data_IF_778884567956
#
_entry.id   IF_778884567956
#
_cell.length_a   1.000
_cell.length_b   1.000
_cell.length_c   1.000
_cell.angle_alpha   90.00
_cell.angle_beta   90.00
_cell.angle_gamma   90.00
#
_symmetry.space_group_name_H-M   'P 1'
#
loop_
_entity.id
_entity.type
_entity.pdbx_description
1 polymer ?
#
# COMPACT_ATOMS: atom_id res chain seq x y z
N UNK A 1 15.27 -13.37 -21.68
CA UNK A 1 15.66 -13.60 -20.65
C UNK A 1 14.08 -13.24 -19.86
N UNK A 2 13.60 -14.25 -17.88
CA UNK A 2 12.22 -14.04 -18.02
C UNK A 2 11.68 -12.52 -17.02
N UNK A 3 10.79 -11.97 -17.43
CA UNK A 3 10.69 -10.80 -17.17
C UNK A 3 10.82 -10.65 -15.53
N UNK A 4 11.32 -9.72 -14.49
CA UNK A 4 11.76 -9.44 -13.23
C UNK A 4 10.03 -9.57 -12.40
N UNK A 5 9.42 -10.46 -11.50
CA UNK A 5 8.34 -10.03 -10.85
C UNK A 5 8.19 -9.25 -9.70
N UNK A 6 7.11 -8.67 -9.81
CA UNK A 6 6.77 -7.75 -8.90
C UNK A 6 5.57 -7.58 -7.99
N UNK A 7 4.92 -7.75 -6.57
CA UNK A 7 4.32 -7.96 -5.90
C UNK A 7 3.94 -6.44 -4.91
N UNK A 8 2.94 -6.08 -5.03
CA UNK A 8 2.39 -4.99 -4.41
C UNK A 8 1.05 -5.41 -3.58
N UNK A 9 1.33 -5.07 -2.57
CA UNK A 9 0.01 -5.35 -1.48
C UNK A 9 -0.61 -4.01 -1.19
N UNK A 10 -1.65 -4.12 -1.46
CA UNK A 10 -2.67 -2.85 -0.77
C UNK A 10 -3.50 -3.33 0.31
N UNK A 11 -3.51 -2.77 1.27
CA UNK A 11 -4.69 -3.18 2.52
C UNK A 11 -5.86 -2.66 2.22
N UNK A 12 -7.37 -2.85 2.65
CA UNK A 12 -8.46 -2.45 2.06
C UNK A 12 -8.79 -1.80 3.74
N UNK A 13 -8.13 -0.96 3.59
CA UNK A 13 -8.62 -0.13 5.25
C UNK A 13 -9.19 1.03 5.08
N UNK A 14 -10.34 1.40 4.60
CA UNK A 14 -10.94 2.82 4.35
C UNK A 14 -10.63 3.52 3.00
N UNK A 15 -10.91 4.91 2.67
CA UNK A 15 -10.76 5.56 1.39
C UNK A 15 -9.09 5.84 1.50
N UNK A 16 -8.73 5.83 0.31
CA UNK A 16 -7.37 6.62 0.26
C UNK A 16 -7.58 7.92 0.19
N UNK A 17 -6.38 8.46 0.88
CA UNK A 17 -5.80 9.81 0.93
C UNK A 17 -4.95 10.72 0.15
N UNK A 18 -4.55 11.72 0.05
CA UNK A 18 -3.25 12.54 -1.13
C UNK A 18 -2.05 11.65 -0.65
N UNK A 19 -1.78 11.37 0.79
CA UNK A 19 -0.44 10.87 0.84
C UNK A 19 -0.55 9.16 0.96
N UNK A 20 -1.91 8.49 0.50
CA UNK A 20 -1.60 7.52 -0.40
C UNK A 20 -1.56 7.30 -1.44
N UNK A 21 -2.09 8.12 -2.08
CA UNK A 21 -1.66 8.62 -3.97
C UNK A 21 0.10 9.25 -4.17
N UNK A 22 0.50 9.89 -3.41
CA UNK A 22 1.41 10.44 -3.68
C UNK A 22 2.78 9.37 -3.25
N UNK A 23 2.39 9.01 -2.40
CA UNK A 23 3.45 8.07 -1.72
C UNK A 23 3.65 6.34 -2.25
N UNK A 24 2.36 5.71 -2.52
CA UNK A 24 2.35 4.30 -2.66
C UNK A 24 1.63 3.93 -4.53
N UNK A 25 0.32 5.34 -5.04
CA UNK A 25 -0.22 4.81 -5.79
C UNK A 25 0.37 4.68 -6.96
N UNK A 26 0.57 6.61 -7.06
CA UNK A 26 1.21 6.89 -8.08
C UNK A 26 2.62 6.22 -8.63
N UNK A 27 3.39 5.93 -7.51
CA UNK A 27 4.70 5.24 -7.78
C UNK A 27 4.46 3.79 -8.49
N UNK A 28 3.84 2.95 -7.60
CA UNK A 28 3.57 1.71 -8.53
C UNK A 28 2.83 1.88 -9.40
N UNK A 29 2.02 2.52 -9.92
CA UNK A 29 1.11 2.43 -11.06
C UNK A 29 2.30 2.61 -12.53
N UNK A 30 3.42 4.03 -12.14
CA UNK A 30 4.19 4.35 -12.83
C UNK A 30 5.44 2.86 -12.75
N UNK A 31 5.75 2.38 -11.97
CA UNK A 31 6.00 1.26 -12.06
C UNK A 31 5.79 -0.25 -12.65
N UNK A 32 4.45 -0.16 -12.88
CA UNK A 32 3.60 -1.19 -12.99
C UNK A 32 3.87 -1.23 -14.89
N UNK A 33 4.62 0.44 -15.20
CA UNK A 33 4.48 0.33 -16.81
C UNK A 33 5.58 -0.12 -17.16
N UNK A 34 6.68 -0.36 -16.96
CA UNK A 34 7.79 -0.72 -17.15
C UNK A 34 7.54 -2.30 -17.75
N UNK A 35 7.70 -2.54 -18.92
CA UNK A 35 7.98 -3.54 -20.02
C UNK A 35 8.92 -4.54 -19.90
N UNK A 36 9.99 -4.61 -18.67
CA UNK A 36 10.89 -5.67 -18.02
C UNK A 36 10.13 -6.46 -17.22
N UNK A 37 9.41 -5.35 -16.35
CA UNK A 37 8.24 -6.34 -15.03
C UNK A 37 7.05 -7.11 -15.30
N UNK A 38 6.85 -7.70 -15.00
CA UNK A 38 5.68 -8.64 -14.71
C UNK A 38 5.06 -8.22 -13.17
N UNK A 39 3.76 -7.49 -13.49
CA UNK A 39 3.38 -6.41 -12.31
C UNK A 39 2.40 -7.52 -11.58
N UNK A 40 2.41 -8.09 -10.31
CA UNK A 40 1.12 -8.24 -9.57
C UNK A 40 0.57 -6.97 -8.45
N UNK A 41 -0.74 -7.23 -8.50
CA UNK A 41 -1.37 -5.75 -7.68
C UNK A 41 -2.69 -6.64 -7.01
N UNK A 42 -2.63 -7.03 -5.80
CA UNK A 42 -3.78 -7.12 -4.91
C UNK A 42 -4.39 -6.54 -3.67
N UNK A 43 -5.50 -6.15 -3.84
CA UNK A 43 -6.20 -5.86 -2.50
C UNK A 43 -6.18 -7.00 -1.26
N UNK A 44 -5.84 -6.54 -0.56
CA UNK A 44 -5.04 -7.34 1.13
C UNK A 44 -6.74 -7.37 1.74
N UNK A 45 -7.46 -8.05 1.21
CA UNK A 45 -8.80 -7.82 2.10
C UNK A 45 -8.66 -8.71 3.32
N UNK A 46 -8.00 -10.07 3.44
CA UNK A 46 -7.89 -10.97 4.18
C UNK A 46 -6.68 -9.94 5.37
N UNK A 47 -5.86 -9.00 5.16
CA UNK A 47 -5.11 -8.64 5.94
C UNK A 47 -5.98 -7.62 6.58
N UNK A 48 -6.93 -6.52 5.82
CA UNK A 48 -8.34 -5.87 6.15
C UNK A 48 -8.36 -6.50 7.42
N UNK A 49 -8.46 -7.72 8.00
CA UNK A 49 -9.69 -8.51 8.99
C UNK A 49 -8.76 -8.48 9.86
N UNK A 50 -7.82 -7.87 9.99
CA UNK A 50 -6.26 -8.15 11.30
C UNK A 50 -6.83 -6.74 12.22
N UNK A 51 -7.31 -5.44 11.60
CA UNK A 51 -7.61 -4.81 12.13
C UNK A 51 -9.08 -4.13 11.43
N UNK A 52 -10.07 -4.64 11.10
CA UNK A 52 -11.01 -4.35 10.91
C UNK A 52 -12.26 -5.34 10.99
N UNK A 53 -12.91 -5.33 12.50
CA UNK A 53 -14.02 -6.62 12.39
C UNK A 53 -15.25 -6.11 11.83
N UNK A 54 -15.19 -5.06 10.99
CA UNK A 54 -17.08 -4.39 10.25
C UNK A 54 -16.97 -5.03 8.95
N UNK A 55 -17.77 -6.02 8.40
CA UNK A 55 -17.78 -6.55 7.46
C UNK A 55 -18.28 -5.40 6.09
N UNK A 56 -19.05 -4.32 6.04
CA UNK A 56 -19.34 -3.63 5.15
C UNK A 56 -18.07 -2.31 5.27
N UNK A 57 -17.58 -2.49 6.36
CA UNK A 57 -16.36 -1.04 6.01
C UNK A 57 -15.62 -1.76 5.22
N UNK A 58 -14.82 -3.79 5.21
CA UNK A 58 -14.21 -4.04 4.91
C UNK A 58 -14.65 -3.97 3.07
N UNK A 59 -15.80 -4.05 2.97
CA UNK A 59 -16.41 -4.56 1.81
C UNK A 59 -16.22 -3.04 0.59
N UNK A 60 -16.76 -2.05 1.41
CA UNK A 60 -16.82 -0.63 0.85
C UNK A 60 -15.29 -0.33 0.30
N UNK A 61 -14.76 -0.63 1.83
CA UNK A 61 -13.26 -0.30 1.37
C UNK A 61 -12.41 -1.15 0.39
N UNK A 62 -12.69 -2.22 0.29
CA UNK A 62 -12.02 -2.60 -0.79
C UNK A 62 -12.86 -2.17 -2.40
N UNK A 63 -13.84 -2.00 -2.39
CA UNK A 63 -14.43 -1.51 -3.97
C UNK A 63 -13.79 0.14 -4.17
N UNK A 64 -13.57 0.79 -2.87
CA UNK A 64 -12.75 2.52 -2.70
C UNK A 64 -11.37 1.92 -3.07
N UNK A 65 -10.67 0.98 -2.52
CA UNK A 65 -9.37 0.72 -3.33
C UNK A 65 -9.07 0.43 -4.61
N UNK A 66 -10.17 -0.65 -4.85
CA UNK A 66 -10.25 -0.99 -6.39
C UNK A 66 -10.07 0.30 -6.97
N UNK A 67 -11.07 0.87 -6.85
CA UNK A 67 -11.80 1.84 -7.92
C UNK A 67 -11.11 2.97 -8.18
N UNK A 68 -9.78 3.42 -6.33
CA UNK A 68 -9.00 4.14 -6.55
C UNK A 68 -7.58 4.10 -7.77
N UNK A 69 -7.17 2.98 -7.06
CA UNK A 69 -6.06 2.41 -8.60
C UNK A 69 -6.49 2.45 -10.11
N UNK A 70 -7.48 2.14 -10.31
CA UNK A 70 -8.11 1.87 -11.83
C UNK A 70 -8.35 3.59 -12.66
N UNK A 71 -8.75 4.20 -11.51
CA UNK A 71 -9.02 5.87 -11.89
C UNK A 71 -7.78 6.38 -11.67
N UNK A 72 -6.30 6.15 -10.58
CA UNK A 72 -5.32 6.86 -11.13
C UNK A 72 -4.30 6.56 -12.17
N UNK A 73 -4.76 5.14 -13.05
CA UNK A 73 -4.49 4.70 -14.60
C UNK A 73 -3.84 3.57 -14.36
N UNK A 74 -3.96 2.86 -13.39
CA UNK A 74 -3.84 1.38 -13.50
C UNK A 74 -4.50 0.68 -14.44
N UNK A 75 -3.96 -0.24 -15.62
CA UNK A 75 -4.15 -0.83 -16.42
C UNK A 75 -3.61 -2.54 -16.54
N UNK A 76 -5.27 -2.94 -15.92
CA UNK A 76 -5.51 -4.25 -15.83
C UNK A 76 -4.85 -5.14 -17.18
N UNK A 77 -4.62 -4.88 -17.80
CA UNK A 77 -4.51 -5.67 -19.79
C UNK A 77 -2.81 -6.19 -19.22
N UNK A 78 -2.09 -4.90 -18.42
CA UNK A 78 -0.60 -5.30 -17.85
C UNK A 78 -0.02 -5.93 -16.95
N UNK A 79 -1.20 -5.39 -15.72
CA UNK A 79 -0.50 -5.42 -14.35
C UNK A 79 -2.05 -6.77 -13.88
N UNK A 80 -1.29 -7.89 -13.16
CA UNK A 80 -2.01 -9.25 -12.95
C UNK A 80 -3.07 -8.37 -11.40
N UNK A 81 -4.51 -7.38 -11.53
CA UNK A 81 -4.57 -7.07 -10.54
C UNK A 81 -6.39 -7.83 -10.04
N UNK A 82 -5.97 -8.04 -8.50
CA UNK A 82 -6.54 -9.16 -7.95
C UNK A 82 -7.12 -8.66 -6.51
N UNK A 83 -7.98 -9.04 -5.99
CA UNK A 83 -8.41 -9.27 -4.51
C UNK A 83 -7.99 -11.06 -3.98
N UNK A 84 -7.05 -10.46 -2.93
CA UNK A 84 -6.72 -12.07 -2.42
C UNK A 84 -7.24 -13.28 -2.13
N UNK A 85 -8.29 -12.49 -1.32
CA UNK A 85 -9.89 -13.52 -1.47
C UNK A 85 -10.16 -14.51 -2.74
N UNK A 86 -9.99 -13.84 -3.57
CA UNK A 86 -10.66 -14.87 -4.81
C UNK A 86 -9.00 -15.53 -5.07
N UNK A 87 -7.82 -15.86 -4.66
CA UNK A 87 -6.89 -16.79 -4.72
C UNK A 87 -6.76 -17.92 -3.50
N UNK A 88 -7.83 -18.76 -3.18
CA UNK A 88 -7.98 -19.68 -2.08
C UNK A 88 -6.23 -20.26 -1.86
N UNK A 89 -5.58 -20.47 -3.11
CA UNK A 89 -4.51 -21.49 -2.90
C UNK A 89 -3.91 -20.59 -2.34
N UNK A 90 -3.57 -19.52 -2.07
CA UNK A 90 -2.83 -18.69 -0.91
C UNK A 90 -2.90 -19.12 0.53
N UNK A 91 -4.46 -19.26 0.97
CA UNK A 91 -4.51 -19.80 2.38
C UNK A 91 -3.97 -21.78 2.28
N UNK A 92 -3.77 -22.21 1.61
CA UNK A 92 -3.25 -23.54 1.60
C UNK A 92 -1.92 -23.58 1.62
N UNK A 93 -1.14 -22.40 0.50
CA UNK A 93 0.05 -22.46 1.12
C UNK A 93 0.37 -21.69 2.43
N UNK A 94 0.00 -20.26 2.83
CA UNK A 94 0.36 -19.70 4.05
C UNK A 94 0.12 -21.28 5.21
N UNK A 95 -0.91 -22.07 5.29
CA UNK A 95 -0.91 -22.93 6.17
C UNK A 95 -0.05 -23.87 6.06
N UNK A 96 0.76 -24.32 5.01
CA UNK A 96 1.89 -25.35 4.81
C UNK A 96 3.24 -24.45 5.08
N UNK A 97 3.44 -23.36 5.00
CA UNK A 97 4.01 -22.46 5.68
C UNK A 97 3.99 -22.35 6.92
N UNK A 98 3.27 -21.86 7.30
CA UNK A 98 2.69 -21.92 9.11
C UNK A 98 3.37 -23.21 9.73
N UNK A 99 3.32 -24.77 9.48
CA UNK A 99 3.87 -26.07 9.66
C UNK A 99 5.16 -25.87 9.62
N UNK A 100 5.87 -24.65 8.75
CA UNK A 100 7.30 -24.84 9.17
C UNK A 100 7.94 -23.72 9.61
N UNK A 101 7.09 -22.82 9.88
CA UNK A 101 7.71 -21.52 10.42
C UNK A 101 7.98 -21.66 12.01
N UNK A 102 9.08 -21.31 12.11
CA UNK A 102 9.53 -21.50 13.86
C UNK A 102 8.86 -20.36 14.88
N UNK A 103 8.54 -20.54 15.77
CA UNK A 103 7.93 -19.62 16.74
C UNK A 103 8.23 -18.29 16.93
N UNK A 104 9.98 -19.04 17.19
CA UNK A 104 10.76 -17.69 17.68
C UNK A 104 11.46 -16.62 16.50
N UNK A 105 11.04 -17.00 15.35
CA UNK A 105 10.93 -16.36 14.00
C UNK A 105 10.15 -15.12 14.27
N UNK A 106 8.48 -15.51 14.70
CA UNK A 106 7.54 -14.98 14.76
C UNK A 106 7.25 -14.43 16.14
N UNK A 107 7.78 -14.62 17.24
CA UNK A 107 8.02 -13.74 18.32
C UNK A 107 9.02 -12.46 17.80
N UNK A 108 10.13 -13.01 17.07
CA UNK A 108 10.44 -11.30 16.93
C UNK A 108 9.99 -10.62 15.81
N UNK A 109 8.35 -10.39 15.28
CA UNK A 109 7.61 -9.84 14.00
C UNK A 109 7.34 -8.47 15.06
N UNK A 110 7.85 -7.13 14.45
CA UNK A 110 7.42 -5.91 14.95
C UNK A 110 5.92 -5.88 15.97
N UNK A 111 4.90 -6.08 15.02
CA UNK A 111 3.88 -5.84 15.57
C UNK A 111 3.54 -6.62 16.78
N UNK A 112 3.91 -7.80 16.97
CA UNK A 112 3.79 -8.83 17.93
C UNK A 112 4.69 -7.86 18.81
N UNK A 113 5.84 -7.93 18.64
CA UNK A 113 6.81 -6.67 19.78
C UNK A 113 6.30 -5.98 20.57
N UNK A 114 5.23 -4.65 19.62
CA UNK A 114 5.11 -3.64 19.72
C UNK A 114 3.75 -4.35 21.08
N UNK A 115 2.79 -5.12 20.66
CA UNK A 115 1.74 -5.13 21.36
C UNK A 115 2.30 -6.26 22.81
N UNK A 116 3.14 -6.91 22.63
CA UNK A 116 3.71 -7.59 23.89
C UNK A 116 4.08 -6.15 24.70
N UNK A 117 5.11 -5.35 24.27
CA UNK A 117 5.68 -4.20 25.09
C UNK A 117 4.13 -3.19 25.63
N UNK A 118 3.44 -2.68 25.12
CA UNK A 118 2.09 -2.24 25.56
C UNK A 118 1.64 -2.56 26.72
N UNK A 119 1.56 -4.08 26.18
CA UNK A 119 0.89 -5.07 27.37
C UNK A 119 1.44 -4.61 29.13
N UNK A 120 3.05 -4.86 28.56
CA UNK A 120 4.18 -4.81 30.14
C UNK A 120 4.04 -3.67 30.29
N UNK A 121 4.04 -2.36 29.37
CA UNK A 121 3.86 -1.02 29.88
C UNK A 121 2.74 -0.53 30.51
N UNK A 122 1.18 -1.24 30.41
CA UNK A 122 0.10 -0.69 30.86
C UNK A 122 -0.20 -2.07 31.66
N UNK A 123 1.17 -2.53 32.44
CA UNK A 123 1.11 -3.93 33.48
C UNK A 123 0.23 -4.98 33.61
N UNK A 124 -0.21 -5.15 32.39
CA UNK A 124 -1.03 -6.66 31.93
C UNK A 124 0.10 -7.58 32.34
N UNK A 125 -0.83 -8.64 33.39
CA UNK A 125 0.14 -9.49 33.32
C UNK A 125 0.42 -10.69 32.85
N UNK A 126 -0.32 -10.84 31.64
CA UNK A 126 -0.22 -11.67 30.94
C UNK A 126 0.38 -11.00 29.31
N UNK A 127 1.54 -11.30 29.05
CA UNK A 127 2.39 -10.38 27.78
C UNK A 127 1.18 -10.78 26.37
N UNK A 128 0.80 -11.16 26.28
CA UNK A 128 0.19 -11.78 24.98
C UNK A 128 -1.28 -11.34 25.21
N UNK A 129 -1.87 -10.65 26.02
CA UNK A 129 -3.33 -10.29 26.63
C UNK A 129 -4.00 -9.20 25.42
N UNK A 130 -5.06 -9.90 24.73
CA UNK A 130 -5.62 -9.11 23.59
C UNK A 130 -5.31 -9.21 22.50
N UNK A 131 -3.74 -10.27 22.43
CA UNK A 131 -2.96 -10.45 20.77
C UNK A 131 -3.96 -11.68 20.67
N UNK A 132 -4.12 -11.30 19.29
CA UNK A 132 -5.05 -12.13 18.06
C UNK A 132 -3.96 -13.29 17.19
N UNK A 133 -4.30 -14.35 17.00
CA UNK A 133 -3.50 -15.40 16.29
C UNK A 133 -3.68 -14.28 14.65
N UNK A 134 -4.39 -13.66 13.98
CA UNK A 134 -4.10 -12.87 12.83
C UNK A 134 -3.12 -11.50 13.10
N UNK A 135 -3.28 -11.21 14.07
CA UNK A 135 -1.56 -9.80 14.40
C UNK A 135 -0.45 -10.61 14.83
N UNK A 136 -0.27 -12.19 15.35
CA UNK A 136 0.84 -13.23 15.37
C UNK A 136 1.47 -13.28 14.35
N UNK A 137 0.23 -14.25 13.19
CA UNK A 137 0.72 -14.81 12.03
C UNK A 137 0.33 -13.74 10.61
N UNK A 138 -0.25 -12.91 10.67
CA UNK A 138 0.15 -12.65 9.58
C UNK A 138 1.32 -12.50 8.54
N UNK A 139 2.78 -12.06 9.13
CA UNK A 139 4.17 -12.54 8.37
C UNK A 139 4.06 -13.48 7.51
N UNK A 140 3.59 -14.54 8.08
CA UNK A 140 3.18 -16.01 7.44
C UNK A 140 2.11 -15.68 6.12
N UNK A 141 1.48 -15.18 5.89
CA UNK A 141 0.17 -14.95 4.85
C UNK A 141 0.80 -14.23 4.02
N UNK A 142 1.68 -12.90 4.57
CA UNK A 142 2.27 -11.80 3.51
C UNK A 142 3.50 -12.95 2.55
N UNK A 143 4.28 -13.72 3.34
CA UNK A 143 5.25 -15.02 2.91
C UNK A 143 4.43 -15.41 1.54
N UNK A 144 3.22 -15.87 1.81
CA UNK A 144 2.35 -17.11 0.94
C UNK A 144 1.87 -16.38 -0.12
N UNK A 145 1.57 -14.69 0.01
CA UNK A 145 1.18 -13.70 -1.08
C UNK A 145 2.52 -13.69 -2.30
N UNK A 146 3.71 -13.34 -1.45
CA UNK A 146 4.98 -13.31 -1.87
C UNK A 146 5.41 -14.36 -2.70
N UNK A 147 5.21 -15.43 -2.26
CA UNK A 147 5.76 -16.54 -2.72
C UNK A 147 5.15 -17.60 -3.83
N UNK A 148 3.70 -17.33 -3.50
CA UNK A 148 2.81 -17.83 -4.71
C UNK A 148 2.86 -17.32 -5.99
N UNK A 149 3.51 -16.35 -6.21
CA UNK A 149 3.83 -15.43 -7.29
C UNK A 149 5.51 -15.62 -7.52
N UNK A 150 6.31 -15.98 -6.83
CA UNK A 150 7.68 -16.00 -7.00
C UNK A 150 7.95 -14.88 -7.08
N UNK A 151 7.91 -13.74 -6.46
CA UNK A 151 8.00 -12.14 -6.62
C UNK A 151 9.48 -12.44 -6.65
N UNK A 152 10.50 -11.41 -7.40
CA UNK A 152 11.86 -11.20 -7.47
C UNK A 152 11.64 -9.75 -6.04
N UNK A 153 10.87 -8.98 -6.28
CA UNK A 153 10.82 -7.94 -5.82
C UNK A 153 9.47 -7.51 -4.83
N UNK A 154 9.57 -6.73 -3.91
CA UNK A 154 8.34 -6.42 -2.90
C UNK A 154 8.61 -4.94 -2.69
N UNK A 155 8.13 -3.60 -3.31
CA UNK A 155 8.33 -2.76 -2.69
C UNK A 155 7.32 -2.68 -1.29
N UNK A 156 8.32 -1.83 -0.84
CA UNK A 156 7.58 -1.52 0.64
C UNK A 156 7.96 -0.41 1.62
N UNK A 157 7.04 -0.08 2.41
CA UNK A 157 8.38 1.35 3.12
C UNK A 157 8.49 0.58 4.11
N UNK A 158 9.82 1.54 4.95
CA UNK A 158 10.83 1.16 5.56
C UNK A 158 10.36 0.00 7.11
N UNK A 159 9.07 0.23 7.59
CA UNK A 159 8.25 -0.57 9.02
C UNK A 159 7.84 -2.22 8.14
N UNK A 160 8.02 -2.08 6.61
CA UNK A 160 7.61 -3.45 6.13
C UNK A 160 9.04 -4.90 5.78
N UNK A 161 10.16 -3.52 5.72
CA UNK A 161 11.48 -4.25 5.91
C UNK A 161 11.37 -5.58 6.23
N UNK A 162 11.33 -6.01 7.49
CA UNK A 162 11.51 -7.04 8.27
C UNK A 162 10.77 -7.85 7.86
N UNK A 163 8.79 -7.93 7.45
CA UNK A 163 8.50 -8.97 7.14
C UNK A 163 8.60 -10.00 5.89
N UNK A 164 9.35 -8.59 4.46
CA UNK A 164 10.23 -9.69 3.62
C UNK A 164 10.95 -10.35 3.71
N UNK A 165 12.19 -10.19 4.70
CA UNK A 165 13.38 -10.62 4.88
C UNK A 165 12.72 -11.91 5.74
N UNK A 166 11.23 -11.99 7.03
CA UNK A 166 10.55 -13.26 7.27
C UNK A 166 10.91 -14.12 5.69
N UNK A 167 10.02 -13.78 5.09
CA UNK A 167 9.73 -13.92 4.08
C UNK A 167 10.73 -14.90 3.16
N UNK A 168 12.05 -13.95 3.09
CA UNK A 168 13.17 -14.80 2.65
C UNK A 168 13.80 -15.84 3.61
N UNK A 169 13.52 -15.93 4.92
CA UNK A 169 14.10 -16.90 6.23
C UNK A 169 12.80 -18.27 5.95
N UNK A 170 11.77 -17.54 5.41
CA UNK A 170 10.34 -19.23 5.47
C UNK A 170 11.06 -19.63 4.26
N UNK A 171 11.06 -19.10 3.30
CA UNK A 171 11.09 -19.34 1.50
C UNK A 171 12.56 -20.52 1.68
N UNK A 172 13.58 -19.58 2.23
CA UNK A 172 15.21 -20.47 2.50
C UNK A 172 14.99 -21.81 3.21
N UNK A 173 13.91 -21.75 4.03
CA UNK A 173 13.87 -22.90 5.25
C UNK A 173 13.04 -23.77 4.33
N UNK A 174 12.35 -23.57 3.75
CA UNK A 174 11.12 -24.42 2.76
C UNK A 174 12.17 -25.47 1.92
N UNK A 175 13.19 -24.33 0.81
CA UNK A 175 13.88 -24.80 -0.20
C UNK A 175 14.59 -25.84 0.60
N UNK A 176 15.39 -25.81 1.65
CA UNK A 176 16.26 -26.62 2.17
C UNK A 176 15.43 -27.84 2.47
N UNK A 177 14.44 -27.79 3.37
CA UNK A 177 14.02 -29.02 3.67
C UNK A 177 13.36 -29.79 3.02
N UNK A 178 12.85 -29.32 1.85
CA UNK A 178 11.54 -30.10 0.74
C UNK A 178 12.70 -30.33 -0.46
N UNK A 179 11.95 -29.23 -1.36
CA UNK A 179 12.57 -28.71 -2.40
C UNK A 179 13.17 -27.29 -2.87
N UNK A 180 14.07 -26.87 -3.72
CA UNK A 180 13.83 -25.75 -4.50
C UNK A 180 12.91 -25.08 -5.03
N UNK A 181 12.09 -24.40 -4.84
CA UNK A 181 11.04 -24.03 -5.67
C UNK A 181 10.73 -22.08 -5.56
N UNK A 182 10.99 -21.93 -4.20
CA UNK A 182 10.95 -20.38 -3.85
C UNK A 182 11.93 -19.50 -3.94
N UNK A 183 11.53 -18.46 -4.91
CA UNK A 183 12.32 -17.60 -5.42
C UNK A 183 12.55 -16.28 -3.95
N UNK A 184 13.98 -16.11 -3.63
CA UNK A 184 14.39 -15.23 -2.22
C UNK A 184 13.87 -14.43 -2.74
N UNK A 185 12.70 -13.62 -2.31
CA UNK A 185 12.08 -12.25 -2.50
C UNK A 185 13.20 -10.50 -1.88
N UNK A 186 13.51 -9.90 -2.76
CA UNK A 186 14.35 -8.71 -2.33
C UNK A 186 13.18 -7.71 -2.05
N UNK A 187 13.52 -6.79 -0.80
CA UNK A 187 13.01 -5.46 -0.49
C UNK A 187 13.11 -4.77 -1.55
N UNK A 188 12.33 -3.86 -1.91
CA UNK A 188 12.39 -3.11 -3.10
C UNK A 188 11.88 -1.48 -2.38
N UNK A 189 13.12 -0.97 -1.70
CA UNK A 189 12.46 0.43 -0.89
C UNK A 189 12.66 1.57 -2.30
N UNK A 190 11.67 2.15 -2.52
CA UNK A 190 11.34 3.63 -3.73
C UNK A 190 12.11 4.90 -2.36
N UNK A 191 13.66 4.82 -2.45
CA UNK A 191 14.02 6.38 -2.16
C UNK A 191 13.18 7.60 -2.68
N UNK A 192 12.23 7.88 -3.78
CA UNK A 192 11.62 8.35 -4.01
C UNK A 192 10.55 8.95 -3.85
N UNK A 193 9.88 7.60 -2.46
CA UNK A 193 8.76 7.70 -2.22
C UNK A 193 8.89 8.75 -1.14
N UNK A 194 8.27 10.04 -1.30
CA UNK A 194 8.17 10.95 -0.37
C UNK A 194 7.19 11.03 0.65
N UNK A 195 7.10 10.30 1.41
CA UNK A 195 5.80 10.61 2.99
C UNK A 195 5.20 11.93 2.41
N UNK A 196 4.11 12.01 2.06
CA UNK A 196 3.33 13.17 1.96
C UNK A 196 3.25 13.59 3.57
N UNK A 197 3.86 15.14 4.11
CA UNK A 197 3.23 15.80 5.11
C UNK A 197 1.51 15.83 4.76
N UNK A 198 1.16 16.02 6.06
CA UNK A 198 -0.49 16.23 6.36
C UNK A 198 -0.13 17.83 6.52
N UNK A 199 -2.15 18.28 6.90
CA UNK A 199 -2.07 19.49 7.37
C UNK A 199 -1.17 20.49 8.39
N UNK A 200 -0.97 19.62 9.24
CA UNK A 200 -0.08 20.16 10.38
C UNK A 200 1.68 19.71 10.38
N UNK A 201 1.96 19.13 9.50
CA UNK A 201 3.61 18.89 8.91
C UNK A 201 4.00 17.61 9.31
N UNK A 202 2.92 16.60 10.27
CA UNK A 202 3.56 15.43 10.22
C UNK A 202 2.97 14.69 9.70
N UNK A 203 3.46 13.50 9.31
CA UNK A 203 2.78 12.42 8.36
C UNK A 203 1.46 12.19 8.17
N UNK A 204 1.11 12.51 6.43
CA UNK A 204 -0.52 12.55 6.71
C UNK A 204 -0.73 11.15 7.13
N UNK A 205 -1.66 10.85 7.72
CA UNK A 205 -2.32 9.70 8.28
C UNK A 205 -3.73 10.07 9.16
N UNK A 206 -4.83 9.10 8.87
CA UNK A 206 -5.98 9.07 9.49
C UNK A 206 -6.17 9.16 10.70
N UNK A 207 -5.22 8.51 11.20
CA UNK A 207 -4.85 8.35 12.55
C UNK A 207 -4.24 9.80 13.52
N UNK A 208 -3.98 10.79 12.76
CA UNK A 208 -3.54 11.83 12.91
C UNK A 208 -5.31 13.11 12.51
N UNK A 209 -5.82 12.64 11.91
CA UNK A 209 -6.45 13.32 11.04
C UNK A 209 -6.23 14.84 11.04
N UNK A 210 -4.97 14.69 9.66
CA UNK A 210 -4.37 15.49 9.25
C UNK A 210 -4.58 14.97 7.36
N UNK A 211 -5.38 15.03 6.91
CA UNK A 211 -5.41 14.47 5.77
C UNK A 211 -5.74 15.20 4.83
N UNK A 212 -5.68 15.38 3.55
CA UNK A 212 -6.40 15.85 2.65
C UNK A 212 -7.07 14.36 1.41
N UNK A 213 -8.36 14.30 2.05
CA UNK A 213 -9.30 13.58 1.03
C UNK A 213 -8.87 13.53 -0.51
N UNK A 214 -9.00 11.94 -1.09
CA UNK A 214 -8.21 11.93 -2.45
C UNK A 214 -9.72 12.34 -3.49
N UNK A 215 -10.93 12.14 -3.08
CA UNK A 215 -12.22 12.25 -4.15
C UNK A 215 -13.20 13.11 -3.75
N UNK A 216 -12.30 14.10 -2.92
CA UNK A 216 -13.85 15.37 -2.40
C UNK A 216 -13.41 16.25 -3.59
N UNK A 217 -14.52 16.91 -4.21
CA UNK A 217 -14.83 17.97 -5.05
C UNK A 217 -13.97 19.19 -5.11
N UNK A 218 -13.74 19.96 -6.19
CA UNK A 218 -12.67 21.20 -5.68
C UNK A 218 -12.82 22.16 -4.54
N UNK A 219 -14.14 21.98 -4.84
CA UNK A 219 -14.29 23.29 -3.21
C UNK A 219 -13.86 22.62 -2.08
N UNK A 220 -14.12 21.15 -2.13
CA UNK A 220 -13.92 20.48 -0.76
C UNK A 220 -12.44 20.43 -0.35
N UNK A 221 -11.87 19.91 -2.16
CA UNK A 221 -10.52 19.67 -1.52
C UNK A 221 -9.40 21.39 -1.30
N UNK A 222 -10.41 22.27 -2.31
CA UNK A 222 -9.39 23.96 -1.63
C UNK A 222 -9.68 24.19 -0.04
N UNK A 223 -10.92 23.60 0.47
CA UNK A 223 -11.41 23.71 1.68
C UNK A 223 -10.49 22.96 2.84
N UNK A 224 -10.12 22.02 2.46
CA UNK A 224 -8.66 21.41 3.11
C UNK A 224 -7.86 21.81 2.65
N UNK A 225 -7.07 22.42 1.62
CA UNK A 225 -6.33 22.88 1.38
C UNK A 225 -6.08 24.21 2.63
N UNK A 226 -6.90 25.13 2.58
CA UNK A 226 -6.71 25.86 3.48
C UNK A 226 -6.58 25.89 5.18
N UNK A 227 -6.73 24.69 5.61
CA UNK A 227 -6.71 24.02 7.04
C UNK A 227 -5.00 23.74 6.48
N UNK A 228 -3.96 24.09 6.19
CA UNK A 228 -2.82 23.54 6.43
C UNK A 228 -2.41 24.82 6.83
N UNK A 229 -1.39 24.40 8.05
CA UNK A 229 -0.98 25.06 9.18
C UNK A 229 0.01 26.20 8.19
N UNK A 230 0.08 27.39 8.51
CA UNK A 230 0.93 28.60 8.34
C UNK A 230 1.65 29.29 9.36
N UNK A 231 2.65 30.03 9.23
CA UNK A 231 2.84 31.11 10.30
C UNK A 231 2.25 32.77 10.15
N UNK A 232 2.70 33.30 10.52
CA UNK A 232 1.78 34.52 10.95
C UNK A 232 2.36 35.68 10.20
N UNK A 233 3.32 35.38 8.97
CA UNK A 233 3.90 36.48 8.14
C UNK A 233 3.19 36.69 7.13
N UNK A 234 2.99 38.45 7.19
CA UNK A 234 1.59 39.00 6.38
C UNK A 234 2.11 38.99 4.85
N UNK A 235 1.22 39.48 3.62
CA UNK A 235 1.42 39.73 2.63
C UNK A 235 2.43 40.95 2.33
N UNK A 236 3.40 40.47 1.56
CA UNK A 236 5.02 41.04 1.12
C UNK A 236 5.77 40.84 2.08
N UNK A 237 5.60 39.99 2.80
CA UNK A 237 7.07 39.69 3.93
C UNK A 237 7.38 38.20 3.37
N UNK A 238 9.30 38.17 3.00
CA UNK A 238 9.49 36.95 2.52
C UNK A 238 9.36 36.00 3.64
N UNK A 239 9.20 34.65 2.79
CA UNK A 239 8.87 33.27 3.18
C UNK A 239 9.88 32.18 2.84
N UNK A 240 10.40 31.15 3.70
CA UNK A 240 11.39 30.36 3.54
C UNK A 240 10.18 28.91 3.16
N UNK A 241 10.58 27.95 2.16
CA UNK A 241 10.12 27.28 1.97
C UNK A 241 9.62 25.93 3.27
N UNK A 242 10.16 25.74 4.52
CA UNK A 242 10.59 24.83 5.10
C UNK A 242 9.30 25.69 6.64
N UNK A 243 8.87 26.76 5.95
CA UNK A 243 8.41 27.61 7.06
C UNK A 243 6.56 27.29 7.25
N UNK A 244 6.54 26.03 6.07
CA UNK A 244 4.80 25.82 6.19
C UNK A 244 4.92 24.29 5.37
N UNK A 245 4.14 23.22 5.86
CA UNK A 245 4.06 21.92 5.28
C UNK A 245 3.35 21.93 3.66
N UNK A 246 3.19 23.12 3.58
CA UNK A 246 2.15 23.47 2.56
C UNK A 246 3.20 23.16 1.59
N UNK A 247 4.55 23.80 0.94
CA UNK A 247 5.54 23.94 0.59
C UNK A 247 5.96 22.61 0.00
N UNK A 248 5.97 21.64 1.10
CA UNK A 248 6.17 19.55 0.33
C UNK A 248 5.11 19.14 -0.24
N UNK A 249 3.76 20.05 -0.10
CA UNK A 249 2.95 19.26 -0.89
C UNK A 249 2.57 19.81 -1.96
N UNK A 250 3.21 21.15 -2.41
CA UNK A 250 2.99 21.97 -3.35
C UNK A 250 3.83 21.17 -4.19
N UNK A 251 5.46 20.79 -4.23
CA UNK A 251 6.19 20.14 -4.70
C UNK A 251 6.21 18.56 -4.97
N UNK A 252 5.38 17.69 -4.63
CA UNK A 252 4.90 16.39 -4.61
C UNK A 252 3.54 16.57 -5.86
N UNK A 253 3.50 17.79 -6.52
CA UNK A 253 2.60 17.74 -7.47
C UNK A 253 2.98 19.38 -8.51
N UNK A 254 4.19 19.48 -8.47
CA UNK A 254 5.14 20.42 -9.24
C UNK A 254 6.28 19.87 -10.27
N UNK A 255 6.68 20.32 -10.98
CA UNK A 255 7.98 19.94 -12.08
C UNK A 255 9.17 20.87 -11.07
N UNK A 256 10.35 20.68 -11.42
CA UNK A 256 11.31 21.20 -10.56
C UNK A 256 11.08 22.96 -10.97
N UNK A 257 10.82 23.03 -12.12
CA UNK A 257 10.89 24.14 -12.49
C UNK A 257 9.63 25.22 -11.79
N UNK A 258 8.42 24.65 -11.75
CA UNK A 258 7.51 25.30 -10.83
C UNK A 258 7.76 25.26 -9.36
N UNK A 259 8.85 24.37 -9.10
CA UNK A 259 9.03 24.14 -7.91
C UNK A 259 9.76 25.54 -7.62
N UNK A 260 10.42 25.65 -8.34
CA UNK A 260 11.64 27.09 -8.15
C UNK A 260 11.09 28.26 -8.35
N UNK A 261 9.77 28.17 -9.40
CA UNK A 261 9.41 29.89 -9.42
C UNK A 261 8.14 30.16 -8.52
N UNK A 262 7.82 29.01 -7.67
CA UNK A 262 6.87 28.97 -6.60
C UNK A 262 8.14 29.48 -4.81
N UNK A 263 9.26 28.79 -5.12
CA UNK A 263 10.31 29.50 -3.88
C UNK A 263 10.45 30.90 -4.32
N UNK A 264 10.30 31.29 -5.35
CA UNK A 264 10.91 32.54 -5.47
C UNK A 264 9.62 33.72 -4.87
N UNK A 265 8.14 32.56 -5.57
CA UNK A 265 6.74 33.78 -4.83
C UNK A 265 7.14 33.82 -3.29
N UNK A 266 7.42 32.88 -3.10
CA UNK A 266 7.44 32.67 -1.38
C UNK A 266 8.48 34.24 -0.81
N UNK A 267 9.86 33.46 -1.22
CA UNK A 267 10.67 34.85 -1.23
C UNK A 267 10.12 35.92 -1.39
N UNK A 268 9.38 36.73 -2.60
CA UNK A 268 9.12 37.61 -2.66
C UNK A 268 8.03 38.02 -1.74
N UNK A 269 7.32 37.42 -1.14
CA UNK A 269 6.43 37.69 -0.23
C UNK A 269 4.74 37.74 -0.14
N UNK A 270 4.88 36.22 -1.21
CA UNK A 270 3.30 35.63 -1.74
C UNK A 270 2.58 35.35 -0.79
N UNK A 271 1.41 35.97 -0.55
CA UNK A 271 0.39 35.85 0.59
C UNK A 271 0.14 34.28 0.76
N UNK A 272 0.10 33.74 2.04
CA UNK A 272 -0.34 32.39 2.40
C UNK A 272 -1.80 31.71 1.75
N UNK A 273 -2.64 32.71 1.87
CA UNK A 273 -3.72 32.46 1.07
C UNK A 273 -3.37 32.24 -0.74
N UNK A 274 -3.19 33.10 -0.90
CA UNK A 274 -2.64 33.01 -2.62
C UNK A 274 -1.91 31.51 -2.96
N UNK A 275 -0.98 31.54 -1.63
CA UNK A 275 -0.13 29.85 -1.96
C UNK A 275 -0.88 28.64 -1.80
N UNK A 276 -2.31 29.04 -1.18
CA UNK A 276 -3.14 27.83 -0.87
C UNK A 276 -3.66 27.64 -1.99
N UNK A 277 -4.29 28.42 -2.54
CA UNK A 277 -5.13 28.40 -4.10
C UNK A 277 -4.05 28.30 -4.82
N UNK A 278 -2.98 27.98 -4.86
CA UNK A 278 -2.19 27.97 -5.93
C UNK A 278 -1.97 26.11 -5.96
N UNK A 279 -1.75 26.14 -4.74
CA UNK A 279 -1.54 24.55 -4.34
C UNK A 279 -2.99 23.73 -5.03
N UNK A 280 -4.28 24.14 -4.36
CA UNK A 280 -5.13 23.78 -4.46
C UNK A 280 -5.78 23.34 -6.00
N UNK A 281 -5.27 24.51 -6.80
CA UNK A 281 -5.18 24.36 -8.54
C UNK A 281 -4.60 23.15 -8.63
N UNK A 282 -3.23 23.09 -8.78
CA UNK A 282 -2.82 22.05 -8.96
C UNK A 282 -3.24 20.55 -8.32
N UNK A 283 -3.50 20.21 -7.28
CA UNK A 283 -3.77 19.14 -6.93
C UNK A 283 -5.30 18.90 -7.50
N UNK A 284 -5.86 19.88 -8.00
CA UNK A 284 -7.51 19.77 -8.53
C UNK A 284 -7.18 19.44 -9.77
N UNK A 285 -5.96 19.85 -10.75
CA UNK A 285 -5.77 19.86 -12.24
C UNK A 285 -5.21 18.18 -12.69
N UNK A 286 -4.40 17.86 -11.57
CA UNK A 286 -3.96 16.47 -11.78
C UNK A 286 -4.49 15.43 -11.17
N UNK A 287 -6.26 15.89 -10.19
CA UNK A 287 -6.90 14.76 -10.05
C UNK A 287 -8.69 14.81 -11.06
N UNK A 288 -8.32 15.65 -12.01
CA UNK A 288 -9.46 16.28 -12.71
C UNK A 288 -9.88 15.04 -13.16
N UNK A 289 -9.65 14.25 -14.11
CA UNK A 289 -9.72 13.01 -15.08
C UNK A 289 -9.79 11.48 -13.80
N UNK A 290 -8.90 11.56 -12.87
CA UNK A 290 -9.13 10.30 -11.84
C UNK A 290 -10.63 10.62 -11.32
N UNK A 291 -10.79 12.07 -10.62
CA UNK A 291 -11.52 11.79 -10.23
C UNK A 291 -13.19 11.74 -10.96
N UNK A 292 -13.42 11.92 -12.36
CA UNK A 292 -14.38 11.73 -13.17
C UNK A 292 -14.33 10.10 -13.64
N UNK A 293 -13.38 9.48 -13.21
CA UNK A 293 -13.03 7.83 -13.95
C UNK A 293 -13.31 7.24 -12.29
N UNK A 294 -12.82 7.35 -11.34
CA UNK A 294 -13.04 7.09 -10.12
C UNK A 294 -15.23 7.35 -9.89
N UNK A 295 -15.83 8.19 -10.30
CA UNK A 295 -17.40 8.00 -9.86
C UNK A 295 -18.01 7.33 -10.78
N UNK A 296 -17.42 7.28 -12.00
CA UNK A 296 -17.66 6.25 -13.44
C UNK A 296 -17.92 4.51 -12.78
N UNK A 297 -16.64 4.23 -12.02
CA UNK A 297 -15.91 3.29 -11.29
C UNK A 297 -17.04 2.78 -10.82
N UNK A 298 -17.03 3.78 -9.56
CA UNK A 298 -17.74 3.30 -8.27
C UNK A 298 -20.04 3.73 -8.19
N UNK A 299 -20.19 3.86 -9.22
CA UNK A 299 -21.09 3.97 -10.07
C UNK A 299 -21.79 2.52 -10.11
N UNK A 300 -20.86 1.78 -10.87
CA UNK A 300 -20.85 0.66 -11.58
C UNK A 300 -20.12 -0.20 -11.25
N UNK A 301 -20.37 -1.05 -9.78
CA UNK A 301 -19.61 -2.10 -9.08
C UNK A 301 -19.48 -3.00 -9.73
N UNK A 302 -20.04 -3.62 -10.50
CA UNK A 302 -19.67 -4.70 -11.31
C UNK A 302 -18.44 -4.58 -12.49
N UNK A 303 -18.36 -3.65 -13.16
CA UNK A 303 -17.04 -3.18 -14.18
C UNK A 303 -15.89 -3.64 -12.97
N UNK A 304 -15.92 -3.08 -11.88
CA UNK A 304 -14.54 -3.17 -11.06
C UNK A 304 -14.81 -5.02 -10.90
N UNK A 305 -15.45 -5.72 -10.17
CA UNK A 305 -15.70 -7.03 -9.78
C UNK A 305 -15.54 -8.03 -11.18
N UNK A 306 -15.48 -7.36 -12.54
CA UNK A 306 -15.38 -8.36 -13.80
C UNK A 306 -13.80 -7.97 -14.03
N UNK A 307 -13.02 -6.98 -13.43
CA UNK A 307 -11.71 -6.42 -13.76
C UNK A 307 -10.66 -7.64 -12.75
N UNK A 308 -11.31 -7.62 -11.49
CA UNK A 308 -10.65 -8.17 -10.83
C UNK A 308 -11.05 -9.75 -11.02
N UNK A 309 -11.93 -10.31 -11.00
CA UNK A 309 -12.76 -11.37 -11.23
C UNK A 309 -11.42 -12.21 -12.34
N UNK A 310 -10.83 -11.02 -14.03
CA UNK A 310 -10.03 -11.85 -14.44
C UNK A 310 -8.83 -11.65 -14.23
N UNK A 311 -8.50 -11.04 -13.22
CA UNK A 311 -7.16 -10.34 -12.67
C UNK A 311 -6.96 -12.17 -12.27
N UNK A 312 -8.05 -12.06 -11.16
CA UNK A 312 -7.84 -13.55 -10.45
C UNK A 312 -7.95 -14.65 -11.16
N UNK A 313 -8.36 -15.02 -12.21
CA UNK A 313 -8.43 -15.77 -13.65
C UNK A 313 -6.87 -16.80 -13.76
N UNK A 314 -6.64 -15.14 -14.10
CA UNK A 314 -4.27 -15.31 -14.34
C UNK A 314 -3.83 -15.64 -13.50
N UNK A 315 -4.21 -15.35 -12.09
CA UNK A 315 -2.92 -15.11 -10.87
C UNK A 315 -3.78 -16.44 -10.45
N UNK A 316 -4.84 -16.82 -10.07
CA UNK A 316 -5.03 -18.49 -9.91
C UNK A 316 -4.23 -19.32 -11.14
N UNK A 317 -4.22 -19.39 -11.82
CA UNK A 317 -3.38 -20.24 -13.38
C UNK A 317 -2.18 -20.84 -12.77
N UNK A 318 -1.35 -19.76 -12.55
CA UNK A 318 -0.03 -19.73 -11.71
C UNK A 318 0.03 -19.71 -10.37
N UNK A 319 -0.96 -19.40 -9.64
CA UNK A 319 -0.92 -20.00 -7.98
C UNK A 319 -1.53 -21.51 -7.71
N UNK A 320 -2.21 -22.40 -8.92
CA UNK A 320 -2.42 -23.77 -9.08
C UNK A 320 -0.86 -24.73 -9.26
N UNK A 321 -0.09 -23.95 -10.44
CA UNK A 321 0.83 -24.54 -10.86
C UNK A 321 1.76 -24.89 -10.13
N UNK A 322 2.01 -23.46 -9.34
CA UNK A 322 3.05 -23.72 -8.00
C UNK A 322 3.02 -24.57 -6.66
N UNK A 323 1.57 -24.24 -6.60
CA UNK A 323 0.51 -25.08 -5.31
C UNK A 323 0.91 -26.57 -5.81
N UNK A 324 0.41 -27.34 -6.70
CA UNK A 324 0.61 -28.49 -7.18
C UNK A 324 2.27 -29.37 -7.01
N UNK A 325 3.26 -28.23 -7.67
CA UNK A 325 4.39 -28.78 -7.21
C UNK A 325 5.22 -28.44 -5.28
N UNK A 326 4.10 -27.62 -4.87
CA UNK A 326 4.52 -27.28 -2.92
C UNK A 326 3.86 -28.72 -2.57
N UNK A 327 2.79 -29.32 -2.89
CA UNK A 327 2.13 -30.30 -2.50
C UNK A 327 2.38 -31.37 -3.02
N UNK A 328 3.66 -32.09 -3.97
CA UNK A 328 4.72 -32.92 -4.54
C UNK A 328 5.39 -32.82 -3.14
N UNK A 329 6.05 -31.81 -3.23
CA UNK A 329 7.17 -31.05 -2.49
C UNK A 329 7.07 -32.32 -0.59
N UNK A 330 5.97 -31.55 -0.50
CA UNK A 330 5.83 -32.33 0.93
C UNK A 330 5.26 -32.97 1.39
N UNK A 331 4.70 -34.04 0.46
CA UNK A 331 4.25 -35.16 0.43
C UNK A 331 2.46 -35.06 0.29
N UNK A 332 1.64 -34.12 -0.11
CA UNK A 332 0.00 -34.11 0.05
C UNK A 332 0.05 -34.10 -1.51
N UNK A 333 0.13 -35.64 -1.90
CA UNK A 333 -0.39 -35.62 -3.10
C UNK A 333 -1.34 -37.23 -3.37
N UNK A 334 -2.36 -37.52 -4.78
CA UNK A 334 -2.82 -38.55 -4.54
C UNK A 334 -1.83 -39.66 -4.21
N UNK A 335 -2.91 -40.87 -3.72
CA UNK A 335 -2.50 -42.03 -3.72
C UNK A 335 -2.84 -42.66 -5.05
N UNK A 336 -1.33 -43.58 -5.10
CA UNK A 336 -1.10 -44.19 -6.90
C UNK A 336 -1.48 -45.80 -6.43
#
# INVERSE_FOLDING_TARGET
>A
MSKKRVLTGVTTTGIPHLGNYVGAIRPAIRAAQDSNTESFLFLADYHGIIKCHEPEMIHQSTQAVAATWLACGLNPEQTTFYRQSDIPEVMELNWILTCITAKGLMNRAHAYKAAVQANTENGQEDPDHGVEMGLYSYPILMTADILMFNAHEVPVGRDQIQHVEMARDIAGRFNHRFQELFTLPEVKIDENVELLVGLDGRKMSKSYGNTIPLWENDKKTQKSVNKIITNMKEPGEPKQPDESPLFEIYKAFSTPFETAEFTQMLAEGLAWGEAKKLLGAKINAELAEPRERYNELTAKPSQIEDILQAGAQKARKEARELLDKVRDAVGIRPLK
#
